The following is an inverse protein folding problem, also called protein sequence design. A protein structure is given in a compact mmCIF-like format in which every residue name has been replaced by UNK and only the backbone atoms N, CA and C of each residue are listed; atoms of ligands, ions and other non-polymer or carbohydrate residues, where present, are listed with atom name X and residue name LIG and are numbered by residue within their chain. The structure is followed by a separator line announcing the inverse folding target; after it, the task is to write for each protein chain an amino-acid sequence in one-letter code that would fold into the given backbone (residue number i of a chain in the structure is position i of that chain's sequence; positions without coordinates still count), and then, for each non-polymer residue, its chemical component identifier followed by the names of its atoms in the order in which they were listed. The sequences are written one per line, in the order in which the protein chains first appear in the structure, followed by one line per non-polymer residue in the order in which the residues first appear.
data_IF_883331914198
#
_entry.id   IF_883331914198
#
_cell.length_a   1.000
_cell.length_b   1.000
_cell.length_c   1.000
_cell.angle_alpha   90.00
_cell.angle_beta   90.00
_cell.angle_gamma   90.00
#
_symmetry.space_group_name_H-M   'P 1'
#
loop_
_entity.id
_entity.type
_entity.pdbx_description
1 polymer ?
#
# COMPACT_ATOMS: atom_id res chain seq x y z
N UNK A 1 -7.93 25.89 -2.12
CA UNK A 1 -6.75 24.59 -2.41
C UNK A 1 -7.15 23.63 -2.12
N UNK A 2 -7.58 22.64 -3.71
CA UNK A 2 -7.98 21.68 -3.71
C UNK A 2 -6.46 20.93 -2.61
N UNK A 3 -6.82 19.36 -2.23
CA UNK A 3 -5.58 18.38 -2.19
C UNK A 3 -5.33 18.52 -3.24
N UNK A 4 -5.72 17.67 -4.26
CA UNK A 4 -5.29 17.12 -5.87
C UNK A 4 -4.27 18.36 -6.29
N UNK A 5 -5.22 19.39 -6.14
CA UNK A 5 -3.60 20.53 -7.18
C UNK A 5 -2.63 20.57 -6.72
N UNK A 6 -1.97 20.17 -5.73
CA UNK A 6 -0.95 20.28 -4.76
C UNK A 6 0.38 19.30 -5.48
N UNK A 7 1.22 20.05 -6.56
CA UNK A 7 1.93 19.18 -7.36
C UNK A 7 2.45 18.26 -6.83
N UNK A 8 3.02 18.85 -4.99
CA UNK A 8 3.64 17.62 -4.45
C UNK A 8 2.70 16.55 -4.28
N UNK A 9 1.50 16.13 -4.26
CA UNK A 9 0.53 15.35 -3.98
C UNK A 9 0.48 14.42 -5.03
N UNK A 10 0.31 15.05 -6.58
CA UNK A 10 0.28 14.58 -7.52
C UNK A 10 1.55 13.97 -7.94
N UNK A 11 2.55 14.04 -7.70
CA UNK A 11 4.25 13.73 -7.52
C UNK A 11 3.81 12.86 -6.67
N UNK A 12 3.58 12.60 -5.37
CA UNK A 12 3.93 11.35 -4.62
C UNK A 12 2.90 10.13 -4.95
N UNK A 13 1.31 10.67 -5.45
CA UNK A 13 0.04 9.48 -5.90
C UNK A 13 1.11 8.76 -7.19
N UNK A 14 1.39 9.67 -8.26
CA UNK A 14 2.12 9.19 -9.45
C UNK A 14 2.70 8.03 -8.73
N UNK A 15 3.95 8.52 -8.14
CA UNK A 15 5.11 7.55 -7.35
C UNK A 15 4.90 6.47 -7.28
N UNK A 16 3.95 6.80 -6.11
CA UNK A 16 3.37 5.21 -5.44
C UNK A 16 2.44 4.34 -6.46
N UNK A 17 1.69 4.87 -7.04
CA UNK A 17 0.84 4.19 -8.34
C UNK A 17 2.11 2.96 -9.24
N UNK A 18 3.32 4.14 -9.19
CA UNK A 18 4.11 3.43 -10.05
C UNK A 18 4.97 2.18 -9.47
N UNK A 19 4.98 2.69 -8.60
CA UNK A 19 6.03 1.51 -7.22
C UNK A 19 5.03 0.37 -7.61
N UNK A 20 4.07 0.59 -6.93
CA UNK A 20 2.97 -0.58 -7.11
C UNK A 20 3.13 -1.56 -7.94
N UNK A 21 2.49 -0.97 -8.96
CA UNK A 21 2.80 -1.76 -10.37
C UNK A 21 3.68 -1.86 -10.56
N UNK A 22 5.01 -1.75 -10.87
CA UNK A 22 6.44 -2.15 -11.00
C UNK A 22 6.79 -3.46 -9.58
N UNK A 23 5.84 -3.47 -8.14
CA UNK A 23 6.13 -4.79 -7.56
C UNK A 23 5.38 -5.90 -7.85
N UNK A 24 4.01 -5.55 -8.00
CA UNK A 24 2.73 -6.42 -8.24
C UNK A 24 3.23 -6.86 -9.71
N UNK A 25 3.93 -6.48 -10.66
CA UNK A 25 4.56 -7.28 -11.68
C UNK A 25 5.96 -7.93 -11.34
N UNK A 26 6.99 -7.48 -10.51
CA UNK A 26 7.82 -8.57 -9.64
C UNK A 26 7.21 -9.18 -9.00
N UNK A 27 6.46 -9.19 -8.30
CA UNK A 27 5.57 -9.97 -7.14
C UNK A 27 5.12 -11.26 -8.32
N UNK A 28 4.70 -11.58 -9.04
CA UNK A 28 4.38 -12.35 -10.22
C UNK A 28 5.01 -13.68 -10.33
N UNK A 29 6.69 -13.30 -9.98
CA UNK A 29 8.19 -13.99 -10.20
C UNK A 29 8.47 -14.49 -8.52
N UNK A 30 7.75 -13.61 -7.75
CA UNK A 30 8.49 -13.90 -6.42
C UNK A 30 8.47 -15.29 -5.93
N UNK A 31 7.86 -16.29 -6.29
CA UNK A 31 8.59 -17.88 -6.05
C UNK A 31 9.68 -18.16 -7.01
N UNK A 32 9.84 -17.93 -7.65
CA UNK A 32 11.14 -18.18 -8.65
C UNK A 32 12.65 -17.14 -7.81
N UNK A 33 11.91 -16.00 -6.99
CA UNK A 33 13.11 -15.74 -6.50
C UNK A 33 13.98 -16.20 -5.09
N UNK A 34 15.45 -15.94 -5.08
CA UNK A 34 16.27 -16.50 -4.60
C UNK A 34 15.97 -15.81 -2.71
N UNK A 35 16.46 -16.78 -1.89
CA UNK A 35 16.35 -16.10 -0.58
C UNK A 35 16.31 -14.74 -0.17
N UNK A 36 17.80 -14.02 -0.62
CA UNK A 36 17.86 -12.54 -0.58
C UNK A 36 16.99 -11.67 -1.66
N UNK A 37 16.39 -12.27 -2.79
CA UNK A 37 15.52 -11.20 -3.42
C UNK A 37 14.02 -11.46 -2.81
N UNK A 38 13.89 -12.45 -2.08
CA UNK A 38 12.50 -12.71 -1.48
C UNK A 38 12.93 -11.17 -0.17
N UNK A 39 13.68 -11.50 0.03
CA UNK A 39 14.00 -11.04 1.47
C UNK A 39 13.99 -9.53 0.94
N UNK A 40 14.31 -8.74 -0.03
CA UNK A 40 14.36 -7.41 -0.62
C UNK A 40 12.57 -6.97 -1.32
N UNK A 41 12.32 -8.24 -1.79
CA UNK A 41 10.79 -7.88 -2.38
C UNK A 41 9.85 -7.70 -1.01
N UNK A 42 9.95 -8.42 -0.10
CA UNK A 42 8.86 -8.44 1.14
C UNK A 42 9.33 -6.57 1.58
N UNK A 43 10.39 -6.66 2.04
CA UNK A 43 11.01 -5.22 2.27
C UNK A 43 10.83 -3.69 1.74
N UNK A 44 10.47 -3.96 0.16
CA UNK A 44 10.08 -3.09 -0.54
C UNK A 44 8.10 -2.68 -1.12
N UNK A 45 7.95 -3.99 -0.23
CA UNK A 45 6.37 -3.95 -0.39
C UNK A 45 6.40 -3.73 1.34
N UNK A 46 7.09 -3.79 2.37
CA UNK A 46 6.68 -3.31 3.45
C UNK A 46 6.59 -1.43 3.08
N UNK A 47 7.96 -1.36 2.75
CA UNK A 47 7.94 0.51 2.64
C UNK A 47 6.98 0.99 1.55
N UNK A 48 6.58 0.38 0.46
CA UNK A 48 5.41 0.62 -0.11
C UNK A 48 4.03 0.83 0.93
N UNK A 49 3.58 -0.32 1.82
CA UNK A 49 2.70 -0.23 2.28
C UNK A 49 2.14 1.05 3.14
N UNK A 50 3.90 1.56 3.42
CA UNK A 50 3.99 1.84 5.24
C UNK A 50 3.79 3.72 4.49
N UNK A 51 4.16 3.95 3.02
CA UNK A 51 4.01 4.94 1.94
C UNK A 51 2.39 5.27 2.28
N UNK A 52 1.78 4.21 1.38
CA UNK A 52 0.05 4.06 0.90
C UNK A 52 -0.45 4.36 2.24
N UNK A 53 -0.36 3.92 3.43
CA UNK A 53 -1.28 4.20 5.17
C UNK A 53 -1.18 5.60 4.96
N UNK A 54 0.45 5.98 5.18
CA UNK A 54 0.49 7.08 6.01
C UNK A 54 -0.57 8.47 4.19
N UNK A 55 -0.63 7.84 3.10
CA UNK A 55 -1.30 8.87 2.27
C UNK A 55 -2.47 8.86 2.42
N UNK A 56 -2.97 7.59 2.47
CA UNK A 56 -4.35 7.62 3.11
C UNK A 56 -5.14 8.16 4.31
N UNK A 57 -3.74 8.35 5.57
CA UNK A 57 -4.38 9.25 6.74
C UNK A 57 -4.30 10.64 6.29
N UNK A 58 -4.05 11.23 5.14
CA UNK A 58 -4.02 12.45 4.76
C UNK A 58 -4.97 12.73 4.04
N UNK A 59 -5.48 11.91 3.37
CA UNK A 59 -6.73 12.13 2.54
C UNK A 59 -7.96 11.92 3.74
N UNK A 60 -7.72 11.33 4.88
CA UNK A 60 -8.98 11.49 5.83
C UNK A 60 -8.92 12.59 6.64
N UNK A 61 -7.83 12.97 6.61
CA UNK A 61 -7.89 14.20 7.52
C UNK A 61 -8.27 15.35 6.88
N UNK A 62 -7.91 15.67 5.50
CA UNK A 62 -7.79 16.69 4.59
C UNK A 62 -9.77 17.09 4.60
N UNK A 63 -9.75 18.53 4.44
CA UNK A 63 -10.96 19.04 4.38
C UNK A 63 -11.51 19.20 3.06
N UNK A 64 -10.91 18.98 1.94
CA UNK A 64 -10.52 18.80 0.26
C UNK A 64 -11.73 17.50 0.37
N UNK A 65 -13.02 18.07 -0.34
CA UNK A 65 -14.00 16.94 -0.62
C UNK A 65 -13.82 15.85 -1.11
N UNK A 66 -13.00 16.27 -2.63
CA UNK A 66 -12.38 14.82 -3.66
C UNK A 66 -12.08 14.07 -2.43
N UNK A 67 -11.06 14.24 -1.50
CA UNK A 67 -9.99 13.35 -1.23
C UNK A 67 -10.68 12.67 0.28
N UNK A 68 -11.75 13.37 0.77
CA UNK A 68 -13.10 12.83 1.74
C UNK A 68 -13.95 11.46 0.58
N UNK A 69 -14.40 12.03 -0.66
CA UNK A 69 -15.08 11.02 -1.30
C UNK A 69 -14.39 9.84 -1.71
N UNK A 70 -12.96 10.27 -2.23
CA UNK A 70 -11.38 8.60 -2.39
C UNK A 70 -11.67 7.93 -1.23
N UNK A 71 -12.02 8.21 -0.16
CA UNK A 71 -11.60 7.07 0.80
C UNK A 71 -13.03 6.86 1.19
N UNK A 72 -14.11 7.25 1.02
CA UNK A 72 -15.38 7.09 1.18
C UNK A 72 -15.41 5.83 0.11
N UNK A 73 -15.16 6.44 -1.05
CA UNK A 73 -15.41 5.07 -1.93
C UNK A 73 -14.38 3.66 -1.21
N UNK A 74 -13.54 4.01 -1.14
CA UNK A 74 -12.75 2.80 -0.95
C UNK A 74 -13.17 1.80 0.13
N UNK A 75 -13.66 2.89 1.34
CA UNK A 75 -14.30 2.30 2.79
C UNK A 75 -15.97 1.40 2.08
N UNK A 76 -16.38 1.58 0.85
CA UNK A 76 -17.50 0.98 0.49
C UNK A 76 -17.03 -0.02 -0.24
N UNK A 77 -15.95 -0.02 -1.43
CA UNK A 77 -15.47 -1.34 -1.23
C UNK A 77 -15.22 -2.47 -0.81
N UNK A 78 -14.63 -1.97 0.23
CA UNK A 78 -14.26 -2.83 1.42
C UNK A 78 -15.50 -3.03 2.37
N UNK A 79 -16.62 -2.65 2.45
CA UNK A 79 -17.47 -3.21 2.92
C UNK A 79 -18.23 -4.55 3.25
N UNK A 80 -18.32 -4.77 1.61
CA UNK A 80 -18.46 -6.50 1.60
C UNK A 80 -17.76 -7.50 2.09
N UNK A 81 -16.14 -7.01 2.25
CA UNK A 81 -15.16 -7.65 3.03
C UNK A 81 -15.76 -7.89 4.36
N UNK A 82 -16.24 -7.05 5.07
CA UNK A 82 -16.13 -7.29 6.14
C UNK A 82 -15.23 -5.86 7.12
N UNK A 83 -14.36 -5.17 6.37
CA UNK A 83 -13.14 -4.80 6.69
C UNK A 83 -12.90 -3.91 6.74
N UNK A 84 -12.33 -2.72 7.99
CA UNK A 84 -11.63 -1.55 7.80
C UNK A 84 -10.60 -1.32 6.95
N UNK A 85 -10.59 0.01 6.66
CA UNK A 85 -9.18 0.35 5.89
C UNK A 85 -7.65 0.25 6.44
N UNK A 86 -7.86 0.44 7.90
CA UNK A 86 -6.99 -0.17 8.63
C UNK A 86 -6.43 -1.47 9.08
N UNK A 87 -7.99 -2.26 9.51
CA UNK A 87 -7.42 -3.73 9.11
C UNK A 87 -7.24 -4.27 8.05
N UNK A 88 -7.24 -3.91 6.83
CA UNK A 88 -6.58 -4.35 5.49
C UNK A 88 -4.93 -3.81 5.50
N UNK A 89 -4.86 -3.09 6.28
CA UNK A 89 -3.60 -2.49 6.30
C UNK A 89 -2.85 -3.63 7.41
N UNK A 90 -3.21 -3.89 8.60
CA UNK A 90 -2.90 -4.63 9.52
C UNK A 90 -2.87 -6.20 9.45
N UNK A 91 -3.73 -5.96 8.06
CA UNK A 91 -3.45 -7.64 7.48
C UNK A 91 -2.42 -7.82 6.49
N UNK A 92 -2.51 -6.81 5.28
CA UNK A 92 -1.15 -6.79 4.71
C UNK A 92 0.21 -7.04 5.37
N UNK A 93 0.36 -6.25 6.72
CA UNK A 93 1.25 -5.87 7.72
C UNK A 93 1.99 -7.17 8.19
N UNK A 94 0.83 -8.05 8.25
CA UNK A 94 0.75 -9.76 9.03
C UNK A 94 1.66 -10.51 7.92
N UNK A 95 0.88 -10.56 7.01
CA UNK A 95 0.82 -11.41 5.65
C UNK A 95 2.56 -10.83 5.16
N UNK A 96 3.19 -9.52 5.12
CA UNK A 96 4.57 -9.95 4.73
C UNK A 96 5.83 -10.29 5.59
N UNK A 97 4.85 -9.78 7.49
CA UNK A 97 5.89 -10.69 8.43
C UNK A 97 5.74 -12.14 8.44
N UNK A 98 4.95 -12.80 7.91
CA UNK A 98 4.87 -13.93 7.42
C UNK A 98 5.72 -14.60 7.06
N UNK A 99 5.61 -14.06 5.70
CA UNK A 99 6.27 -13.96 4.43
C UNK A 99 8.17 -13.67 4.59
N UNK A 100 8.47 -12.79 5.55
CA UNK A 100 9.64 -12.26 6.16
C UNK A 100 10.28 -13.77 7.16
N UNK A 101 9.36 -13.74 7.97
CA UNK A 101 9.62 -15.29 9.01
C UNK A 101 10.31 -16.51 7.81
N UNK A 102 9.52 -16.75 6.94
CA UNK A 102 9.84 -17.87 5.49
C UNK A 102 11.13 -17.79 5.33
N UNK A 103 11.46 -16.63 5.10
CA UNK A 103 12.61 -16.29 4.24
C UNK A 103 13.89 -16.01 5.19
N UNK A 104 13.64 -16.47 6.70
CA UNK A 104 14.92 -16.30 7.67
C UNK A 104 14.92 -17.59 8.16
N UNK A 105 13.98 -18.59 7.80
CA UNK A 105 14.10 -19.76 9.08
C UNK A 105 14.19 -20.89 7.97
N UNK A 106 15.25 -20.78 7.06
CA UNK A 106 15.57 -21.64 6.05
C UNK A 106 17.00 -21.79 5.63
#
# INVERSE_FOLDING_TARGET
MSFFESEIVQQESKRLFEDYQQLMRLGSDYGKFDREGKRLFIAQMEALMERYRIFMKRFELSDDFQARMTVEQLKTQLGPLGITLDQMFDQMKRTLEQMRRQTTMG
#
